data_IF_674928686856
#
_entry.id   IF_674928686856
#
_cell.length_a   1.000
_cell.length_b   1.000
_cell.length_c   1.000
_cell.angle_alpha   90.00
_cell.angle_beta   90.00
_cell.angle_gamma   90.00
#
_symmetry.space_group_name_H-M   'P 1'
#
loop_
_entity.id
_entity.type
_entity.pdbx_description
1 polymer ?
#
# COMPACT_ATOMS: atom_id res chain seq x y z
N UNK A 1 -0.19 -17.25 -6.89
CA UNK A 1 -0.07 -16.33 -5.89
C UNK A 1 0.06 -17.11 -4.52
N UNK A 2 -1.37 -17.50 -4.62
CA UNK A 2 -2.05 -18.16 -3.24
C UNK A 2 -1.24 -20.03 -4.09
N UNK A 3 -0.82 -20.09 -2.49
CA UNK A 3 -0.18 -21.58 -2.54
C UNK A 3 1.72 -22.08 -2.88
N UNK A 4 2.12 -20.57 -3.09
CA UNK A 4 3.48 -20.51 -2.92
C UNK A 4 4.23 -20.63 -2.38
N UNK A 5 5.02 -21.89 -1.55
CA UNK A 5 5.69 -21.65 0.20
C UNK A 5 6.22 -20.24 0.58
N UNK A 6 6.88 -19.73 -0.63
CA UNK A 6 7.68 -17.92 -0.33
C UNK A 6 6.63 -17.40 0.19
N UNK A 7 5.32 -17.27 -0.44
CA UNK A 7 4.18 -15.94 -0.29
C UNK A 7 3.77 -16.81 1.08
N UNK A 8 3.49 -17.65 1.57
CA UNK A 8 2.89 -18.27 2.98
C UNK A 8 3.47 -17.86 3.77
N UNK A 9 5.18 -18.30 3.75
CA UNK A 9 6.21 -18.24 4.78
C UNK A 9 6.27 -16.16 5.16
N UNK A 10 5.80 -15.49 4.04
CA UNK A 10 5.89 -14.06 4.09
C UNK A 10 4.45 -13.45 4.85
N UNK A 11 3.70 -13.98 4.15
CA UNK A 11 2.44 -14.28 5.27
C UNK A 11 2.53 -14.07 6.43
N UNK A 12 3.31 -15.65 6.84
CA UNK A 12 3.32 -15.65 9.04
C UNK A 12 4.07 -15.06 9.23
N UNK A 13 5.20 -14.48 8.46
CA UNK A 13 6.21 -13.60 8.82
C UNK A 13 5.74 -12.39 9.26
N UNK A 14 4.50 -11.77 8.43
CA UNK A 14 3.87 -10.06 8.05
C UNK A 14 2.71 -10.59 9.89
N UNK A 15 2.03 -11.48 9.72
CA UNK A 15 1.02 -11.43 10.79
C UNK A 15 2.01 -11.66 12.12
N UNK A 16 2.74 -12.35 12.45
CA UNK A 16 3.75 -12.58 13.37
C UNK A 16 4.72 -11.08 13.82
N UNK A 17 4.71 -10.71 13.00
CA UNK A 17 5.51 -8.74 13.40
C UNK A 17 4.18 -8.17 13.42
N UNK A 18 2.91 -8.63 13.42
CA UNK A 18 1.60 -7.40 13.30
C UNK A 18 1.70 -6.42 12.34
N UNK A 19 2.56 -6.53 10.98
CA UNK A 19 1.82 -6.16 9.85
C UNK A 19 1.16 -6.72 8.79
N UNK A 20 0.15 -7.11 9.52
CA UNK A 20 -0.55 -7.74 8.49
C UNK A 20 -2.31 -7.17 8.78
N UNK A 21 -2.79 -5.82 8.33
CA UNK A 21 -4.68 -5.73 8.80
C UNK A 21 -5.15 -6.21 7.37
N UNK A 22 -6.30 -6.29 8.05
CA UNK A 22 -8.16 -7.26 7.53
C UNK A 22 -8.80 -6.19 7.89
N UNK A 23 -9.06 -5.29 6.87
CA UNK A 23 -10.88 -4.84 7.05
C UNK A 23 -12.06 -5.62 6.61
N UNK A 24 -12.94 -5.61 7.59
CA UNK A 24 -14.17 -6.12 7.64
C UNK A 24 -15.17 -5.38 7.09
N UNK A 25 -16.19 -5.90 6.14
CA UNK A 25 -17.25 -5.27 5.70
C UNK A 25 -18.53 -5.60 7.47
N UNK A 26 -19.14 -4.48 6.79
CA UNK A 26 -20.63 -4.71 7.98
C UNK A 26 -21.23 -6.01 8.63
N UNK A 27 -20.99 -6.92 7.56
CA UNK A 27 -21.75 -8.25 7.66
C UNK A 27 -20.43 -9.36 8.52
N UNK A 28 -19.30 -8.71 8.48
CA UNK A 28 -18.00 -9.13 9.50
C UNK A 28 -17.14 -10.06 8.45
N UNK A 29 -17.38 -10.30 7.40
CA UNK A 29 -17.00 -10.28 5.44
C UNK A 29 -15.35 -10.23 5.87
N UNK A 30 -14.75 -10.66 5.25
CA UNK A 30 -13.07 -9.34 5.04
C UNK A 30 -13.93 -8.71 3.81
N UNK A 31 -13.20 -7.38 3.59
CA UNK A 31 -13.53 -6.80 2.79
C UNK A 31 -12.00 -6.39 2.38
N UNK A 32 -11.30 -6.48 2.27
CA UNK A 32 -9.80 -6.09 2.00
C UNK A 32 -8.18 -6.94 3.24
N UNK A 33 -7.05 -6.79 2.50
CA UNK A 33 -6.55 -7.06 3.97
C UNK A 33 -4.96 -6.04 3.02
N UNK A 34 -4.17 -6.08 3.66
CA UNK A 34 -2.72 -5.39 3.27
C UNK A 34 -1.72 -5.55 4.42
N UNK A 35 -0.48 -5.84 3.18
CA UNK A 35 0.97 -6.38 4.04
C UNK A 35 1.71 -5.04 4.14
N UNK A 36 2.45 -5.11 4.90
CA UNK A 36 3.39 -3.60 5.03
C UNK A 36 4.86 -4.04 5.81
N UNK A 37 5.51 -2.67 5.80
CA UNK A 37 7.15 -3.24 6.29
C UNK A 37 7.87 -2.15 6.25
N UNK A 38 9.40 -2.66 6.28
CA UNK A 38 9.99 -1.44 6.71
C UNK A 38 10.37 -0.74 7.93
N UNK A 39 11.07 0.18 8.07
CA UNK A 39 11.62 1.22 8.96
C UNK A 39 12.28 2.53 8.90
N UNK A 40 12.09 3.39 9.52
CA UNK A 40 12.06 5.16 9.28
C UNK A 40 13.86 4.32 8.54
N UNK A 41 14.31 5.32 7.37
CA UNK A 41 13.10 6.39 6.59
C UNK A 41 12.28 5.71 5.74
N UNK A 42 12.05 4.35 5.10
CA UNK A 42 12.13 3.99 4.49
C UNK A 42 11.03 2.67 4.71
N UNK A 43 10.02 2.91 4.60
CA UNK A 43 8.46 2.22 4.69
C UNK A 43 8.55 1.68 3.56
N UNK A 44 7.65 0.30 3.66
CA UNK A 44 6.73 -0.61 2.32
C UNK A 44 5.41 -0.58 2.29
N UNK A 45 4.81 -0.54 1.64
CA UNK A 45 3.12 -1.40 1.37
C UNK A 45 3.61 -2.69 0.14
N UNK A 46 3.72 -3.93 0.73
CA UNK A 46 3.87 -4.86 0.23
C UNK A 46 3.09 -5.27 -0.92
N UNK A 47 1.36 -5.55 -0.24
CA UNK A 47 0.54 -6.29 -0.90
C UNK A 47 -0.83 -5.53 -0.28
N UNK A 48 -1.76 -5.53 -0.90
CA UNK A 48 -2.95 -4.74 -0.59
C UNK A 48 -3.98 -4.81 -1.63
N UNK A 49 -4.61 -5.54 -1.55
CA UNK A 49 -6.18 -6.04 -2.06
C UNK A 49 -7.51 -5.59 -1.51
N UNK A 50 -8.49 -5.32 -2.06
CA UNK A 50 -9.80 -5.15 -1.78
C UNK A 50 -10.75 -5.97 -2.56
N UNK A 51 -11.79 -6.53 -2.16
CA UNK A 51 -12.66 -7.10 -2.50
C UNK A 51 -13.36 -6.80 -3.73
N UNK A 52 -13.65 -7.23 -5.05
CA UNK A 52 -14.42 -6.32 -6.12
C UNK A 52 -15.83 -6.15 -5.58
N UNK A 53 -16.75 -6.55 -5.16
CA UNK A 53 -18.14 -5.93 -4.92
C UNK A 53 -18.06 -4.79 -3.44
N UNK A 54 -16.96 -4.49 -2.69
CA UNK A 54 -16.71 -3.55 -1.95
C UNK A 54 -16.03 -2.22 -2.71
N UNK A 55 -15.21 -2.47 -3.59
CA UNK A 55 -14.37 -1.63 -4.13
C UNK A 55 -15.05 -0.20 -4.40
N UNK A 56 -14.45 1.07 -3.95
CA UNK A 56 -14.83 2.62 -4.52
C UNK A 56 -15.90 2.60 -2.68
N UNK A 57 -16.18 1.77 -1.93
CA UNK A 57 -16.70 1.93 -0.57
C UNK A 57 -15.58 2.23 0.62
N UNK A 58 -14.51 2.77 0.26
CA UNK A 58 -13.28 3.15 1.32
C UNK A 58 -12.65 2.54 2.38
N UNK A 59 -12.73 0.75 1.93
CA UNK A 59 -11.64 -0.15 2.52
C UNK A 59 -10.40 0.08 2.09
N UNK A 60 -10.13 -0.02 1.30
CA UNK A 60 -8.50 0.60 0.69
C UNK A 60 -7.75 1.66 1.26
N UNK A 61 -8.97 3.25 1.43
CA UNK A 61 -8.33 3.84 2.42
C UNK A 61 -7.80 3.96 3.88
N UNK A 62 -8.98 3.10 4.06
CA UNK A 62 -9.18 2.68 5.64
C UNK A 62 -8.30 2.04 5.72
N UNK A 63 -7.80 0.99 5.17
CA UNK A 63 -6.50 0.13 5.11
C UNK A 63 -4.91 1.05 5.11
N UNK A 64 -4.80 1.87 4.77
CA UNK A 64 -3.71 3.15 3.84
C UNK A 64 -3.59 3.45 5.49
N UNK A 65 -4.63 4.11 5.68
CA UNK A 65 -4.47 4.98 6.85
C UNK A 65 -4.55 4.53 8.00
N UNK A 66 -4.62 2.94 8.37
CA UNK A 66 -3.72 2.10 9.57
C UNK A 66 -2.82 2.09 9.30
N UNK A 67 -2.19 1.24 8.12
CA UNK A 67 -0.91 1.20 7.89
C UNK A 67 0.07 2.50 7.81
N UNK A 68 -0.07 3.47 7.79
CA UNK A 68 0.25 4.52 8.14
C UNK A 68 0.75 5.06 9.71
N UNK A 69 -0.70 5.44 10.37
CA UNK A 69 -0.36 5.11 11.67
C UNK A 69 0.07 4.04 12.26
N UNK A 70 -0.13 2.88 12.29
CA UNK A 70 1.10 2.09 12.60
C UNK A 70 2.65 2.12 12.46
N UNK A 71 2.76 2.20 11.39
CA UNK A 71 4.67 2.78 10.78
C UNK A 71 4.81 3.84 11.43
N UNK A 72 4.35 4.90 11.40
CA UNK A 72 4.13 6.28 12.04
C UNK A 72 4.36 6.42 13.71
N UNK A 73 4.04 5.33 14.61
CA UNK A 73 3.17 5.31 15.80
C UNK A 73 2.41 6.75 16.10
N UNK A 74 1.76 6.84 15.37
CA UNK A 74 0.86 8.09 14.98
C UNK A 74 0.66 8.84 14.85
N UNK A 75 2.26 9.29 15.04
CA UNK A 75 2.83 10.92 14.38
C UNK A 75 2.76 11.24 13.13
N UNK A 76 2.53 10.15 11.88
CA UNK A 76 2.78 10.93 10.87
C UNK A 76 4.27 10.76 10.23
N UNK A 77 4.29 11.17 8.87
CA UNK A 77 5.58 10.93 8.39
C UNK A 77 6.06 11.57 8.58
N UNK A 78 7.60 11.76 9.49
CA UNK A 78 8.86 12.49 9.71
C UNK A 78 9.24 13.56 8.40
N UNK A 79 10.32 14.33 8.23
CA UNK A 79 10.92 14.45 7.19
C UNK A 79 12.00 13.57 6.53
N UNK A 80 12.16 13.54 5.51
CA UNK A 80 12.35 12.78 5.27
C UNK A 80 12.49 11.39 5.19
N UNK A 81 11.21 10.62 5.47
CA UNK A 81 10.50 9.42 5.45
C UNK A 81 9.47 9.78 4.31
N UNK A 82 9.43 8.24 3.89
CA UNK A 82 8.94 7.72 2.57
C UNK A 82 8.15 6.63 2.92
N UNK A 83 6.44 6.26 2.51
CA UNK A 83 6.10 4.96 2.02
C UNK A 83 6.30 4.87 0.84
N UNK A 84 7.10 3.64 0.36
CA UNK A 84 6.91 3.16 -0.81
C UNK A 84 5.59 1.62 -0.94
N UNK A 85 5.21 2.13 -2.04
CA UNK A 85 4.39 0.73 -3.49
C UNK A 85 4.96 0.59 -4.03
N UNK A 86 5.00 -0.60 -4.66
CA UNK A 86 5.38 -0.88 -6.35
C UNK A 86 3.73 -1.51 -6.46
N UNK A 87 3.79 -0.94 -7.51
CA UNK A 87 2.15 -1.06 -8.71
C UNK A 87 2.46 -1.04 -9.44
N UNK A 88 1.20 -1.69 -10.67
CA UNK A 88 1.65 -1.36 -12.27
C UNK A 88 2.44 -0.53 -12.79
N UNK A 89 3.28 -0.94 -13.63
CA UNK A 89 3.47 0.38 -14.49
C UNK A 89 2.68 1.10 -15.73
N UNK A 90 3.02 1.85 -16.10
CA UNK A 90 1.80 2.83 -17.31
C UNK A 90 1.49 2.43 -18.37
N UNK A 91 2.55 1.28 -18.86
CA UNK A 91 1.96 0.02 -20.03
C UNK A 91 1.56 -1.15 -19.92
N UNK A 92 1.00 -1.31 -18.42
CA UNK A 92 0.21 -2.45 -18.16
C UNK A 92 -0.87 -2.58 -17.88
N UNK A 93 -1.58 -3.68 -18.73
CA UNK A 93 -2.88 -3.22 -18.88
C UNK A 93 -3.76 -3.11 -16.90
N UNK A 94 -3.52 -3.88 -16.23
CA UNK A 94 -3.86 -3.62 -14.72
C UNK A 94 -3.58 -2.42 -13.92
N UNK A 95 -2.61 -1.59 -14.63
CA UNK A 95 -2.84 -0.59 -14.83
C UNK A 95 -4.03 0.93 -14.93
N UNK A 96 -4.79 0.46 -15.70
CA UNK A 96 -6.30 1.05 -16.01
C UNK A 96 -7.52 -0.01 -15.23
N UNK A 97 -7.11 -1.41 -15.57
CA UNK A 97 -8.45 -2.42 -15.31
C UNK A 97 -8.38 -2.38 -13.78
N UNK A 98 -7.44 -2.18 -12.76
CA UNK A 98 -7.46 -2.46 -11.47
C UNK A 98 -7.81 -0.93 -10.83
N UNK A 99 -7.55 -0.08 -11.50
CA UNK A 99 -7.23 1.28 -10.53
C UNK A 99 -6.67 1.40 -9.64
N UNK A 100 -5.23 0.77 -9.48
CA UNK A 100 -4.39 0.96 -8.47
C UNK A 100 -3.33 2.33 -8.48
N UNK A 101 -3.14 2.45 -9.48
CA UNK A 101 -2.66 3.72 -10.05
C UNK A 101 -3.40 5.32 -9.53
N UNK A 102 -4.58 5.58 -10.03
CA UNK A 102 -5.28 6.28 -9.78
C UNK A 102 -5.99 6.08 -8.13
N UNK A 103 -6.17 5.34 -7.83
CA UNK A 103 -6.03 5.16 -6.19
C UNK A 103 -4.75 5.47 -5.22
N UNK A 104 -3.59 4.92 -5.55
CA UNK A 104 -2.49 5.56 -5.07
C UNK A 104 -2.52 6.91 -4.79
N UNK A 105 -2.43 7.58 -6.48
CA UNK A 105 -2.71 8.82 -6.50
C UNK A 105 -3.49 9.86 -5.75
N UNK A 106 -4.67 9.20 -5.68
CA UNK A 106 -5.62 9.96 -4.56
C UNK A 106 -4.99 10.21 -3.17
N UNK A 107 -4.64 9.18 -3.12
CA UNK A 107 -3.90 9.27 -1.78
C UNK A 107 -2.71 10.50 -1.45
N UNK A 108 -2.13 10.79 -2.36
CA UNK A 108 -1.31 11.59 -2.64
C UNK A 108 0.33 11.05 -2.62
N UNK A 109 -0.08 10.15 -3.18
CA UNK A 109 1.13 8.92 -3.59
C UNK A 109 1.54 9.78 -5.01
N UNK A 110 3.54 10.08 -5.30
CA UNK A 110 3.60 10.29 -6.71
C UNK A 110 4.32 8.96 -7.29
N UNK A 111 4.21 8.73 -8.93
CA UNK A 111 5.29 7.99 -9.32
C UNK A 111 6.63 8.08 -9.45
N UNK A 112 7.32 7.48 -9.37
CA UNK A 112 8.78 7.55 -9.47
C UNK A 112 9.15 6.77 -9.95
N UNK A 113 10.79 5.76 -10.15
CA UNK A 113 11.49 4.68 -10.77
C UNK A 113 10.87 3.82 -11.45
N UNK A 114 11.03 3.73 -12.23
CA UNK A 114 10.77 1.72 -12.63
C UNK A 114 10.90 1.19 -11.88
N UNK A 115 10.08 -0.63 -11.53
CA UNK A 115 10.88 -1.54 -10.78
C UNK A 115 11.46 -2.73 -11.49
N UNK A 116 11.44 -3.80 -10.96
CA UNK A 116 11.32 -4.57 -11.64
C UNK A 116 10.23 -5.10 -11.99
N UNK A 117 10.05 -5.91 -13.30
CA UNK A 117 8.95 -6.46 -14.11
C UNK A 117 7.95 -7.41 -12.47
N UNK A 118 6.86 -7.46 -12.84
CA UNK A 118 6.25 -8.77 -12.39
C UNK A 118 6.36 -9.85 -12.64
N UNK A 119 6.19 -10.92 -11.63
CA UNK A 119 6.10 -12.24 -12.02
C UNK A 119 5.56 -12.91 -13.82
N UNK A 120 5.01 -11.99 -13.61
CA UNK A 120 4.11 -12.39 -14.86
C UNK A 120 4.71 -11.68 -16.49
N UNK A 121 6.19 -10.79 -16.32
CA UNK A 121 6.89 -9.77 -17.14
C UNK A 121 6.25 -8.50 -17.08
N UNK A 122 5.51 -8.34 -16.91
CA UNK A 122 4.36 -6.96 -16.81
C UNK A 122 5.12 -5.97 -15.93
N UNK A 123 5.24 -4.60 -16.39
CA UNK A 123 5.93 -3.65 -16.05
C UNK A 123 5.40 -2.96 -14.58
N UNK A 124 6.29 -2.70 -13.82
CA UNK A 124 6.29 -2.04 -12.48
C UNK A 124 6.53 -0.94 -12.12
N UNK A 125 5.83 0.03 -11.42
CA UNK A 125 6.54 1.36 -10.91
C UNK A 125 6.65 1.52 -9.35
N UNK A 126 7.96 2.33 -8.87
CA UNK A 126 7.52 2.33 -7.43
C UNK A 126 6.80 3.83 -7.17
N UNK A 127 5.98 3.84 -6.36
CA UNK A 127 5.26 4.87 -5.76
C UNK A 127 5.77 5.22 -4.62
N UNK A 128 5.80 6.92 -4.18
CA UNK A 128 5.81 7.64 -3.25
C UNK A 128 5.14 8.28 -2.53
N UNK A 129 5.21 8.07 -1.06
CA UNK A 129 4.47 9.14 -0.25
C UNK A 129 5.14 9.68 0.65
N UNK A 130 5.89 10.50 0.60
CA UNK A 130 6.40 11.68 1.67
C UNK A 130 5.52 12.22 2.88
N UNK A 131 6.42 12.85 3.35
CA UNK A 131 5.66 13.74 4.50
C UNK A 131 5.09 15.13 4.06
N UNK A 132 4.42 15.46 4.09
CA UNK A 132 3.97 16.49 3.90
C UNK A 132 4.64 18.01 4.38
N UNK A 133 4.71 18.66 3.71
CA UNK A 133 5.28 20.10 3.98
C UNK A 133 4.93 20.61 5.43
N UNK A 134 5.61 20.56 6.40
CA UNK A 134 4.85 21.40 7.29
C UNK A 134 4.16 22.77 6.80
N UNK A 135 3.55 23.35 6.76
CA UNK A 135 2.61 24.44 5.88
C UNK A 135 3.30 25.46 7.35
N UNK A 136 4.48 26.31 6.67
CA UNK A 136 4.67 27.26 8.05
C UNK A 136 3.38 28.40 7.69
N UNK A 137 2.40 28.24 9.28
CA UNK A 137 1.98 28.95 9.66
C UNK A 137 1.93 30.67 9.16
N UNK A 138 1.30 31.10 8.53
CA UNK A 138 1.60 32.50 8.80
C UNK A 138 0.42 33.40 9.48
N UNK A 139 0.94 33.62 10.88
CA UNK A 139 0.64 34.56 11.82
C UNK A 139 -0.37 35.89 10.95
#
# INVERSE_FOLDING_TARGET
MVGHPGFQRALDDHIAGQRAFVAFGPGGEPAGAVLFGGAPPRFAVHWLVVADHVRGQGAGRTLMSAVIERLTDGAGLAEGEVVEVVTFGPDHPGAVDSGARVFYERLGFVPAEPAPDGPEGGSRQVFRLNARPLNGGRG
#
